data_IF_463956977288
#
_entry.id   IF_463956977288
#
_cell.length_a   1.000
_cell.length_b   1.000
_cell.length_c   1.000
_cell.angle_alpha   90.00
_cell.angle_beta   90.00
_cell.angle_gamma   90.00
#
_symmetry.space_group_name_H-M   'P 1'
#
loop_
_entity.id
_entity.type
_entity.pdbx_description
1 polymer ?
#
# COMPACT_ATOMS: atom_id res chain seq x y z
N UNK A 1 27.72 53.73 -19.83
CA UNK A 1 27.68 53.95 -20.85
C UNK A 1 26.05 52.91 -20.74
N UNK A 2 25.03 52.96 -20.91
CA UNK A 2 24.19 52.09 -21.11
C UNK A 2 24.00 51.28 -22.62
N UNK A 3 24.36 50.14 -22.47
CA UNK A 3 23.83 49.15 -23.42
C UNK A 3 22.59 47.99 -22.93
N UNK A 4 21.89 48.08 -23.28
CA UNK A 4 20.43 46.93 -23.07
C UNK A 4 20.77 45.98 -24.29
N UNK A 5 21.12 45.02 -24.10
CA UNK A 5 21.15 43.87 -24.79
C UNK A 5 20.41 43.56 -25.23
N UNK A 6 19.93 43.64 -26.89
CA UNK A 6 19.24 43.39 -27.33
C UNK A 6 18.49 42.03 -27.20
N UNK A 7 16.79 41.84 -27.03
CA UNK A 7 16.26 40.77 -26.73
C UNK A 7 16.59 39.39 -27.58
N UNK A 8 16.54 38.23 -27.54
CA UNK A 8 16.16 36.86 -27.67
C UNK A 8 15.85 37.24 -29.90
N UNK A 9 17.14 37.21 -30.44
CA UNK A 9 16.75 37.42 -31.69
C UNK A 9 17.41 36.06 -32.56
N UNK A 10 18.01 35.89 -31.64
CA UNK A 10 18.28 34.47 -32.54
C UNK A 10 17.41 33.34 -32.13
N UNK A 11 16.80 33.29 -31.01
CA UNK A 11 16.19 32.44 -30.70
C UNK A 11 14.68 32.15 -31.41
N UNK A 12 14.34 33.71 -31.90
CA UNK A 12 13.11 33.78 -32.85
C UNK A 12 13.19 33.18 -34.21
N UNK A 13 14.29 33.04 -34.43
CA UNK A 13 15.04 32.38 -35.89
C UNK A 13 15.48 31.05 -36.04
N UNK A 14 15.26 30.91 -34.63
CA UNK A 14 16.15 28.98 -34.31
C UNK A 14 14.74 28.60 -34.46
N UNK A 15 13.98 27.80 -36.27
CA UNK A 15 12.84 27.09 -36.09
C UNK A 15 13.07 25.74 -35.45
N UNK A 16 13.15 25.65 -34.38
CA UNK A 16 13.21 24.35 -33.39
C UNK A 16 12.10 23.77 -34.36
N UNK A 17 12.19 22.43 -34.57
CA UNK A 17 11.31 21.78 -35.31
C UNK A 17 10.84 21.05 -34.09
N UNK A 18 9.26 20.78 -34.37
CA UNK A 18 8.24 20.17 -33.44
C UNK A 18 8.28 19.19 -32.73
N UNK A 19 9.52 18.18 -33.71
CA UNK A 19 9.88 17.01 -32.37
C UNK A 19 10.56 17.79 -30.81
N UNK A 20 11.48 18.60 -31.10
CA UNK A 20 12.50 19.26 -30.01
C UNK A 20 11.59 20.00 -28.47
N UNK A 21 10.36 20.69 -29.17
CA UNK A 21 9.47 21.36 -27.90
C UNK A 21 9.00 19.90 -27.34
N UNK A 22 8.09 18.85 -27.88
CA UNK A 22 7.95 18.11 -27.37
C UNK A 22 8.59 17.52 -26.19
N UNK A 23 10.05 17.33 -26.51
CA UNK A 23 11.35 16.73 -25.78
C UNK A 23 11.13 17.64 -24.51
N UNK A 24 10.86 18.96 -24.38
CA UNK A 24 11.67 19.95 -23.39
C UNK A 24 10.45 19.78 -22.10
N UNK A 25 9.06 19.66 -23.07
CA UNK A 25 8.25 19.23 -21.97
C UNK A 25 8.00 18.00 -20.98
N UNK A 26 8.36 16.94 -21.80
CA UNK A 26 8.52 15.65 -21.22
C UNK A 26 9.47 15.81 -20.27
N UNK A 27 10.87 16.35 -20.53
CA UNK A 27 11.77 16.80 -19.27
C UNK A 27 11.31 17.33 -17.20
N UNK A 28 10.70 18.80 -18.15
CA UNK A 28 9.78 19.32 -17.24
C UNK A 28 8.82 18.68 -16.14
N UNK A 29 7.88 17.62 -17.20
CA UNK A 29 7.06 16.45 -16.46
C UNK A 29 7.84 15.47 -15.31
N UNK A 30 8.92 14.91 -16.28
CA UNK A 30 10.04 13.70 -15.42
C UNK A 30 10.47 14.64 -14.09
N UNK A 31 10.77 16.00 -14.10
CA UNK A 31 10.87 16.80 -13.02
C UNK A 31 10.25 17.22 -11.55
N UNK A 32 9.07 17.20 -12.35
CA UNK A 32 8.04 17.26 -11.43
C UNK A 32 7.66 15.38 -10.75
N UNK A 33 7.53 14.66 -11.19
CA UNK A 33 7.45 13.69 -11.08
C UNK A 33 8.52 12.96 -9.85
N UNK A 34 10.10 13.49 -10.48
CA UNK A 34 10.91 13.31 -9.59
C UNK A 34 11.13 13.75 -7.81
N UNK A 35 10.62 15.38 -8.08
CA UNK A 35 10.34 15.68 -7.03
C UNK A 35 9.11 14.97 -5.90
N UNK A 36 8.33 14.99 -6.69
CA UNK A 36 6.72 13.92 -5.66
C UNK A 36 7.39 12.63 -5.38
N UNK A 37 8.41 11.88 -6.12
CA UNK A 37 9.05 10.74 -5.61
C UNK A 37 10.05 10.28 -4.55
N UNK A 38 10.61 11.97 -4.42
CA UNK A 38 11.45 12.39 -2.97
C UNK A 38 10.19 13.02 -1.61
N UNK A 39 9.55 13.10 -1.77
CA UNK A 39 8.63 13.35 -0.90
C UNK A 39 7.78 11.85 -0.47
N UNK A 40 7.38 11.12 -1.72
CA UNK A 40 6.84 9.62 -1.02
C UNK A 40 8.44 9.24 -0.03
N UNK A 41 9.17 8.80 -0.48
CA UNK A 41 10.50 8.65 -0.36
C UNK A 41 10.75 8.90 1.20
N UNK A 42 10.25 10.43 1.74
CA UNK A 42 10.75 10.96 2.97
C UNK A 42 9.32 10.15 4.14
N UNK A 43 8.29 9.87 3.69
CA UNK A 43 7.04 9.46 4.58
C UNK A 43 7.64 7.72 4.81
N UNK A 44 7.83 6.95 3.65
CA UNK A 44 8.51 5.89 3.61
C UNK A 44 9.47 5.90 4.65
N UNK A 45 10.75 6.62 5.19
CA UNK A 45 11.91 6.26 5.71
C UNK A 45 11.00 6.98 7.23
N UNK A 46 10.30 7.14 7.39
CA UNK A 46 9.84 7.78 8.47
C UNK A 46 8.61 6.63 9.15
N UNK A 47 8.18 5.61 8.46
CA UNK A 47 7.82 4.65 8.68
C UNK A 47 8.61 3.70 8.87
N UNK A 48 9.51 3.51 8.08
CA UNK A 48 10.44 2.32 8.23
C UNK A 48 11.55 2.73 9.76
N UNK A 49 11.32 3.70 10.22
CA UNK A 49 12.26 4.06 11.15
C UNK A 49 11.15 3.73 12.39
N UNK A 50 9.84 3.36 12.15
CA UNK A 50 8.80 2.76 13.37
C UNK A 50 8.78 0.61 13.04
N UNK A 51 8.87 0.46 12.13
CA UNK A 51 9.39 -0.94 12.01
C UNK A 51 10.17 -1.62 12.34
N UNK A 52 11.57 -0.92 12.65
CA UNK A 52 12.51 -1.85 13.47
C UNK A 52 12.03 -2.34 14.83
N UNK A 53 11.21 -1.63 15.51
CA UNK A 53 10.81 -1.92 16.95
C UNK A 53 9.27 -3.08 16.45
N UNK A 54 8.88 -3.53 15.23
CA UNK A 54 7.88 -4.26 15.49
C UNK A 54 8.21 -5.74 14.88
N UNK A 55 10.06 -6.05 14.61
CA UNK A 55 9.89 -7.10 15.04
C UNK A 55 10.06 -8.33 16.31
N UNK A 56 10.52 -7.87 17.60
CA UNK A 56 10.17 -8.17 19.11
C UNK A 56 8.52 -8.67 19.23
N UNK A 57 7.75 -7.32 18.76
CA UNK A 57 5.96 -7.80 18.93
C UNK A 57 5.64 -8.85 18.17
N UNK A 58 5.98 -8.95 16.85
CA UNK A 58 6.00 -9.64 16.18
C UNK A 58 6.02 -10.95 16.00
N UNK A 59 7.53 -11.11 16.66
CA UNK A 59 7.61 -12.40 17.16
C UNK A 59 7.03 -12.75 18.23
N UNK A 60 6.78 -11.98 19.43
CA UNK A 60 6.03 -12.77 20.39
C UNK A 60 4.63 -12.83 20.32
N UNK A 61 3.35 -12.14 19.33
CA UNK A 61 2.56 -12.31 19.11
C UNK A 61 2.90 -14.21 18.09
N UNK A 62 3.57 -14.08 17.11
CA UNK A 62 3.69 -15.55 16.26
C UNK A 62 3.97 -17.03 16.93
N UNK A 63 4.67 -16.49 18.55
CA UNK A 63 5.01 -17.31 19.34
C UNK A 63 3.53 -17.61 20.26
N UNK A 64 3.13 -16.46 20.22
CA UNK A 64 1.44 -16.59 20.84
C UNK A 64 0.39 -17.33 20.29
N UNK A 65 0.19 -17.30 18.97
CA UNK A 65 -0.52 -17.64 18.48
C UNK A 65 -0.49 -18.83 18.15
N UNK A 66 1.05 -19.88 17.31
CA UNK A 66 1.47 -20.84 17.64
C UNK A 66 1.33 -21.81 19.01
N UNK A 67 1.26 -21.55 20.02
CA UNK A 67 0.63 -22.03 21.54
C UNK A 67 -0.81 -21.94 21.20
N UNK A 68 -1.73 -20.98 20.85
CA UNK A 68 -3.04 -21.21 21.00
C UNK A 68 -3.69 -19.98 19.83
N UNK A 69 -3.87 -20.85 18.68
CA UNK A 69 -4.66 -20.02 17.40
C UNK A 69 -5.91 -19.69 17.48
N UNK A 70 -6.78 -19.94 18.76
CA UNK A 70 -8.02 -19.57 18.85
C UNK A 70 -8.51 -18.14 19.03
N UNK A 71 -9.04 -17.76 18.23
CA UNK A 71 -9.61 -16.05 18.23
C UNK A 71 -11.56 -16.42 18.63
N UNK A 72 -11.79 -15.95 19.42
CA UNK A 72 -13.64 -15.72 20.12
C UNK A 72 -14.16 -14.61 19.40
N UNK A 73 -15.24 -14.66 18.49
CA UNK A 73 -15.53 -13.32 17.51
C UNK A 73 -17.08 -13.48 18.91
N UNK A 74 -18.00 -11.96 18.76
CA UNK A 74 -18.96 -11.32 19.75
C UNK A 74 -19.61 -11.10 18.98
N UNK A 75 -20.56 -11.63 17.77
CA UNK A 75 -21.73 -11.05 16.56
C UNK A 75 -22.72 -11.65 16.44
N UNK A 76 -23.94 -11.54 17.24
CA UNK A 76 -25.20 -12.56 17.65
C UNK A 76 -25.83 -12.78 16.17
N UNK A 77 -25.79 -12.03 14.86
CA UNK A 77 -25.99 -11.87 13.58
C UNK A 77 -24.98 -13.04 13.15
N UNK A 78 -23.78 -12.56 12.99
CA UNK A 78 -22.77 -13.63 12.27
C UNK A 78 -23.29 -14.97 12.94
N UNK A 79 -22.99 -14.96 14.55
CA UNK A 79 -23.15 -16.30 15.42
C UNK A 79 -25.14 -17.59 14.54
N UNK A 80 -25.57 -16.56 14.52
CA UNK A 80 -26.85 -16.90 13.82
C UNK A 80 -27.05 -17.23 12.88
N UNK A 81 -26.41 -16.67 11.50
CA UNK A 81 -26.12 -17.19 10.05
C UNK A 81 -25.28 -18.21 9.97
N UNK A 82 -24.19 -18.63 10.89
CA UNK A 82 -23.20 -19.86 10.66
C UNK A 82 -24.20 -20.86 11.21
N UNK A 83 -24.55 -20.40 12.56
CA UNK A 83 -25.68 -21.79 12.95
C UNK A 83 -26.94 -22.44 12.09
N UNK A 84 -27.22 -21.60 11.31
CA UNK A 84 -28.11 -21.83 10.34
C UNK A 84 -27.77 -22.67 9.51
N UNK A 85 -26.65 -21.77 8.63
CA UNK A 85 -26.15 -22.77 7.80
C UNK A 85 -25.38 -23.92 8.38
N UNK A 86 -24.67 -24.27 8.99
CA UNK A 86 -24.59 -25.75 10.04
C UNK A 86 -26.01 -26.47 10.08
N UNK A 87 -26.88 -26.14 10.10
CA UNK A 87 -27.96 -26.84 10.07
C UNK A 87 -28.93 -27.28 9.09
N UNK A 88 -28.51 -26.49 8.09
CA UNK A 88 -29.25 -26.44 6.57
C UNK A 88 -28.41 -27.27 5.16
N UNK A 89 -27.26 -27.23 5.75
CA UNK A 89 -26.04 -27.67 4.96
C UNK A 89 -25.40 -28.74 5.52
N UNK A 90 -25.37 -29.70 5.00
CA UNK A 90 -24.46 -31.33 5.07
C UNK A 90 -23.52 -30.97 4.91
N UNK A 91 -22.44 -30.95 5.99
CA UNK A 91 -21.03 -31.28 6.28
C UNK A 91 -20.16 -29.64 6.03
N UNK A 92 -21.20 -29.06 6.80
CA UNK A 92 -21.05 -28.04 6.40
C UNK A 92 -20.00 -27.53 8.30
N UNK A 93 -18.65 -27.13 8.23
CA UNK A 93 -17.55 -26.37 8.74
C UNK A 93 -17.78 -24.70 9.38
N UNK A 94 -18.54 -24.57 10.17
CA UNK A 94 -18.61 -22.94 10.93
C UNK A 94 -17.13 -22.44 10.81
N UNK A 95 -16.13 -23.37 11.52
CA UNK A 95 -14.56 -22.55 11.39
C UNK A 95 -14.08 -22.65 10.56
N UNK A 96 -13.99 -23.33 9.58
CA UNK A 96 -13.76 -23.49 8.23
C UNK A 96 -13.84 -21.96 7.59
N UNK A 97 -15.35 -21.57 7.28
CA UNK A 97 -15.68 -20.73 6.45
C UNK A 97 -15.74 -19.47 7.55
N UNK A 98 -15.82 -19.42 8.57
CA UNK A 98 -15.53 -18.53 9.31
C UNK A 98 -13.73 -17.79 9.31
N UNK A 99 -12.77 -18.91 8.99
CA UNK A 99 -11.47 -18.47 9.23
C UNK A 99 -11.30 -17.59 7.75
N UNK A 100 -11.92 -18.54 6.50
CA UNK A 100 -12.25 -17.68 5.01
C UNK A 100 -12.48 -16.22 5.15
N UNK A 101 -13.77 -16.57 5.79
CA UNK A 101 -14.43 -14.63 5.52
C UNK A 101 -13.40 -14.02 6.42
N UNK A 102 -12.88 -14.38 7.61
CA UNK A 102 -12.30 -13.35 8.47
C UNK A 102 -11.21 -13.08 7.86
N UNK A 103 -9.67 -14.14 7.20
CA UNK A 103 -8.75 -13.72 6.44
C UNK A 103 -9.01 -12.94 5.21
N UNK A 104 -10.11 -13.07 4.22
CA UNK A 104 -10.60 -11.98 3.59
C UNK A 104 -10.52 -10.33 3.62
N UNK A 105 -11.60 -10.45 4.78
CA UNK A 105 -11.93 -9.02 5.74
C UNK A 105 -10.59 -8.81 6.12
N UNK A 106 -9.58 -9.32 6.78
CA UNK A 106 -8.33 -8.84 7.43
C UNK A 106 -7.33 -8.26 6.45
N UNK A 107 -7.25 -8.84 5.21
CA UNK A 107 -6.15 -8.63 4.26
C UNK A 107 -7.15 -7.72 3.31
N UNK A 108 -8.35 -7.43 2.90
CA UNK A 108 -8.78 -6.51 2.54
C UNK A 108 -8.33 -4.71 3.40
N UNK A 109 -9.00 -5.15 4.33
CA UNK A 109 -8.75 -3.64 5.60
C UNK A 109 -7.21 -3.47 6.40
N UNK A 110 -6.31 -4.25 6.26
CA UNK A 110 -4.80 -4.16 6.64
C UNK A 110 -3.89 -5.17 6.10
N UNK A 111 -4.08 -4.48 5.25
CA UNK A 111 -2.63 -5.20 4.26
C UNK A 111 -1.38 -5.07 4.65
N UNK A 112 -1.47 -3.93 5.28
CA UNK A 112 0.65 -4.04 5.67
C UNK A 112 0.55 -4.75 6.84
N UNK A 113 -0.58 -4.95 7.67
CA UNK A 113 -0.50 -5.75 9.17
C UNK A 113 -0.11 -7.37 8.56
N UNK A 114 -1.04 -8.03 7.36
CA UNK A 114 -1.15 -8.74 6.75
C UNK A 114 0.07 -9.48 6.43
N UNK A 115 0.93 -8.33 5.92
CA UNK A 115 1.84 -8.74 5.42
C UNK A 115 3.18 -8.81 6.15
N UNK A 116 3.04 -8.94 7.91
CA UNK A 116 4.40 -9.04 8.51
C UNK A 116 3.87 -10.57 8.82
N UNK A 117 3.19 -10.92 8.87
CA UNK A 117 2.55 -12.75 9.27
C UNK A 117 2.16 -13.43 8.01
N UNK A 118 2.33 -12.92 7.00
CA UNK A 118 2.06 -13.59 5.49
C UNK A 118 3.49 -14.26 5.06
N UNK A 119 3.90 -15.43 5.87
CA UNK A 119 4.99 -15.95 5.37
C UNK A 119 4.65 -16.72 3.80
N UNK A 120 5.45 -15.60 2.62
CA UNK A 120 5.80 -16.10 1.20
C UNK A 120 6.85 -17.45 1.93
N UNK A 121 5.93 -18.83 1.84
CA UNK A 121 6.61 -20.02 1.22
C UNK A 121 7.10 -20.37 0.03
#
# INVERSE_FOLDING_TARGET
>A
MSKKSLGNGLEALIRVPKEDQTQIKQAEQIEEELKSESQMDKQLKTVANNFLVEDEKVIKIKREVEKNPRISLWSANSAACLRYLKKTIPEFSISKEASKILDEAIKTKYPEVWALFDDEE
#
